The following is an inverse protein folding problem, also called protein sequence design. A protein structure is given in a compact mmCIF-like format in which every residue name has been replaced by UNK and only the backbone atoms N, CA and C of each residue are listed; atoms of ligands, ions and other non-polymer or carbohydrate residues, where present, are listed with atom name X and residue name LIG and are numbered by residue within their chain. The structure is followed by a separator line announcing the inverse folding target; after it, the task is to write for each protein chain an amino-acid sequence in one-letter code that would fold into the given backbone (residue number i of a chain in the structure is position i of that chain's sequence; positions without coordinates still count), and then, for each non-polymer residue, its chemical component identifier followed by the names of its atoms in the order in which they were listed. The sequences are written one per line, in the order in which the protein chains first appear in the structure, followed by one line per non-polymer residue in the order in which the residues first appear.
data_IF_385037538359
#
_entry.id   IF_385037538359
#
_cell.length_a   1.000
_cell.length_b   1.000
_cell.length_c   1.000
_cell.angle_alpha   90.00
_cell.angle_beta   90.00
_cell.angle_gamma   90.00
#
_symmetry.space_group_name_H-M   'P 1'
#
loop_
_entity.id
_entity.type
_entity.pdbx_description
1 polymer ?
#
# COMPACT_ATOMS: atom_id res chain seq x y z
N UNK A 1 -22.76 -8.73 -16.65
CA UNK A 1 -22.02 -8.08 -17.23
C UNK A 1 -21.43 -7.44 -15.92
N UNK A 2 -22.82 -6.60 -14.76
CA UNK A 2 -22.07 -5.74 -13.94
C UNK A 2 -21.12 -6.39 -12.88
N UNK A 3 -21.43 -7.69 -12.93
CA UNK A 3 -20.23 -7.92 -11.92
C UNK A 3 -18.72 -8.31 -12.25
N UNK A 4 -18.11 -8.21 -13.59
CA UNK A 4 -17.05 -7.73 -14.10
C UNK A 4 -16.52 -6.66 -13.75
N UNK A 5 -17.42 -5.41 -14.43
CA UNK A 5 -17.19 -4.13 -14.04
C UNK A 5 -16.75 -3.93 -12.93
N UNK A 6 -17.59 -4.27 -11.44
CA UNK A 6 -17.60 -3.91 -10.14
C UNK A 6 -16.12 -4.59 -9.71
N UNK A 7 -16.07 -5.76 -10.00
CA UNK A 7 -14.72 -5.80 -9.84
C UNK A 7 -13.44 -5.61 -10.27
N UNK A 8 -13.52 -5.41 -11.86
CA UNK A 8 -12.40 -4.09 -12.20
C UNK A 8 -11.92 -2.57 -11.51
N UNK A 9 -13.53 -2.27 -11.22
CA UNK A 9 -13.69 -1.00 -10.21
C UNK A 9 -13.02 -1.44 -8.51
N UNK A 10 -13.42 -2.48 -8.19
CA UNK A 10 -12.66 -2.58 -6.95
C UNK A 10 -10.98 -2.94 -6.70
N UNK A 11 -10.65 -3.64 -8.24
CA UNK A 11 -9.23 -3.49 -8.34
C UNK A 11 -8.37 -2.40 -8.52
N UNK A 12 -8.74 -1.82 -9.94
CA UNK A 12 -8.52 -0.23 -9.69
C UNK A 12 -8.59 0.65 -8.69
N UNK A 13 -9.57 0.50 -8.21
CA UNK A 13 -9.30 1.70 -7.02
C UNK A 13 -8.61 0.93 -5.88
N UNK A 14 -8.07 -0.57 -5.70
CA UNK A 14 -7.26 -1.01 -4.75
C UNK A 14 -6.04 -0.79 -5.13
N UNK A 15 -5.82 -0.43 -5.95
CA UNK A 15 -4.62 -0.21 -7.19
C UNK A 15 -4.28 1.48 -6.86
N UNK A 16 -4.99 2.40 -6.59
CA UNK A 16 -4.91 3.66 -6.82
C UNK A 16 -3.93 4.33 -5.22
N UNK A 17 -2.60 4.72 -6.38
CA UNK A 17 -1.66 5.27 -5.35
C UNK A 17 -2.27 6.09 -4.13
N UNK A 18 -2.75 6.06 -3.20
CA UNK A 18 -3.23 6.52 -1.82
C UNK A 18 -3.96 5.37 -1.32
N UNK A 19 -3.10 4.71 0.15
CA UNK A 19 -3.58 3.82 0.48
C UNK A 19 -5.01 3.69 1.31
N UNK A 20 -5.87 5.21 1.99
CA UNK A 20 -6.64 5.47 2.40
C UNK A 20 -7.82 6.03 1.59
N UNK A 21 -7.29 6.17 0.60
CA UNK A 21 -8.71 6.62 -0.29
C UNK A 21 -9.47 5.87 -1.01
N UNK A 22 -8.35 5.24 -1.82
CA UNK A 22 -8.52 4.12 -2.90
C UNK A 22 -9.37 2.79 -2.23
N UNK A 23 -8.67 1.79 -1.15
CA UNK A 23 -9.20 1.12 -0.63
C UNK A 23 -10.14 1.23 -0.11
N UNK A 24 -10.81 2.73 0.46
CA UNK A 24 -11.99 2.99 1.34
C UNK A 24 -12.36 2.50 0.61
N UNK A 25 -12.46 3.14 -0.98
CA UNK A 25 -13.93 2.96 -2.12
C UNK A 25 -13.76 1.83 -2.82
N UNK A 26 -12.98 1.12 -2.58
CA UNK A 26 -13.35 0.02 -3.11
C UNK A 26 -13.84 -1.15 -2.32
N UNK A 27 -13.59 -1.12 -1.13
CA UNK A 27 -14.28 -1.42 0.40
C UNK A 27 -15.91 -1.42 0.09
N UNK A 28 -16.18 0.15 -0.16
CA UNK A 28 -17.43 0.76 0.05
C UNK A 28 -18.60 -0.34 -1.44
N UNK A 29 -17.42 -0.03 -2.40
CA UNK A 29 -17.88 -0.84 -3.42
C UNK A 29 -18.82 -2.16 -3.33
N UNK A 30 -17.46 -2.48 -2.51
CA UNK A 30 -17.96 -4.19 -2.44
C UNK A 30 -18.58 -4.42 -1.55
N UNK A 31 -19.14 -3.81 -0.72
CA UNK A 31 -20.01 -3.64 0.50
C UNK A 31 -21.73 -3.19 -0.33
N UNK A 32 -21.50 -2.62 -0.53
CA UNK A 32 -23.09 -1.75 -1.61
C UNK A 32 -23.19 -3.07 -2.99
N UNK A 33 -22.59 -3.55 -3.46
CA UNK A 33 -22.47 -4.87 -3.97
C UNK A 33 -22.81 -6.26 -3.32
N UNK A 34 -23.34 -6.62 -2.01
CA UNK A 34 -23.15 -7.26 -1.35
C UNK A 34 -22.15 -8.39 -1.66
N UNK A 35 -20.36 -7.91 -1.76
CA UNK A 35 -19.73 -8.94 -1.56
C UNK A 35 -19.29 -9.56 -0.56
N UNK A 36 -19.04 -10.89 -0.05
CA UNK A 36 -18.68 -11.72 1.16
C UNK A 36 -16.93 -10.85 1.24
N UNK A 37 -17.00 -10.83 2.73
CA UNK A 37 -15.70 -9.82 2.79
C UNK A 37 -14.80 -10.82 2.90
N UNK A 38 -15.34 -12.33 3.00
CA UNK A 38 -14.07 -13.17 2.73
C UNK A 38 -13.01 -13.33 1.21
N UNK A 39 -14.18 -13.20 0.34
CA UNK A 39 -13.68 -12.61 -0.97
C UNK A 39 -12.97 -11.46 -1.40
N UNK A 40 -13.72 -10.34 -0.96
CA UNK A 40 -13.18 -8.91 -0.94
C UNK A 40 -12.16 -9.03 -0.42
N UNK A 41 -11.61 -9.17 0.81
CA UNK A 41 -10.55 -8.57 1.60
C UNK A 41 -9.15 -9.01 0.89
N UNK A 42 -9.23 -10.70 0.62
CA UNK A 42 -8.50 -11.21 -0.29
C UNK A 42 -7.61 -10.12 -1.39
N UNK A 43 -8.77 -9.81 -2.51
CA UNK A 43 -8.90 -8.81 -3.30
C UNK A 43 -7.66 -7.71 -3.60
N UNK A 44 -8.44 -7.07 -2.72
CA UNK A 44 -8.17 -5.36 -1.76
C UNK A 44 -6.46 -5.83 -1.75
N UNK A 45 -6.82 -6.35 -0.76
CA UNK A 45 -4.55 -7.10 -0.40
C UNK A 45 -3.96 -7.17 -1.55
N UNK A 46 -4.01 -8.10 -2.34
CA UNK A 46 -3.41 -8.83 -3.53
C UNK A 46 -3.60 -7.39 -4.23
N UNK A 47 -4.61 -6.50 -4.76
CA UNK A 47 -4.35 -5.61 -5.68
C UNK A 47 -2.98 -4.32 -4.72
N UNK A 48 -3.48 -4.05 -3.55
CA UNK A 48 -2.52 -3.29 -2.82
C UNK A 48 -1.32 -3.50 -3.12
N UNK A 49 -0.95 -5.29 -2.68
CA UNK A 49 0.17 -5.72 -2.75
C UNK A 49 1.25 -5.76 -3.94
N UNK A 50 0.11 -5.98 -5.01
CA UNK A 50 0.92 -5.67 -6.30
C UNK A 50 0.96 -4.49 -6.84
N UNK A 51 0.66 -3.19 -6.11
CA UNK A 51 0.20 -2.07 -6.63
C UNK A 51 1.95 -1.44 -5.86
N UNK A 52 1.97 -2.00 -4.58
CA UNK A 52 3.39 -1.86 -4.35
C UNK A 52 4.66 -1.93 -4.40
N UNK A 53 4.69 -3.74 -4.87
CA UNK A 53 5.43 -3.90 -5.30
C UNK A 53 6.02 -3.25 -6.74
N UNK A 54 5.20 -2.57 -7.54
CA UNK A 54 5.02 -2.03 -8.60
C UNK A 54 5.93 -0.62 -8.50
N UNK A 55 5.29 0.04 -7.47
CA UNK A 55 5.82 0.94 -6.85
C UNK A 55 7.50 0.95 -6.07
N UNK A 56 7.99 0.05 -5.38
CA UNK A 56 9.11 -0.12 -5.01
C UNK A 56 10.21 -0.86 -6.30
N UNK A 57 9.54 -1.63 -7.45
CA UNK A 57 10.33 -1.22 -8.20
C UNK A 57 10.12 -0.12 -9.08
N UNK A 58 9.04 0.46 -9.62
CA UNK A 58 9.67 1.88 -10.19
C UNK A 58 10.90 2.79 -9.29
N UNK A 59 10.50 2.23 -7.83
CA UNK A 59 11.66 3.68 -7.14
C UNK A 59 12.93 3.01 -7.00
N UNK A 60 13.31 1.94 -7.01
CA UNK A 60 14.58 1.42 -7.33
C UNK A 60 14.98 1.40 -9.08
N UNK A 61 14.21 1.57 -10.10
CA UNK A 61 14.88 1.90 -10.95
C UNK A 61 15.31 2.96 -11.66
N UNK A 62 14.42 4.01 -10.59
CA UNK A 62 14.37 5.99 -10.63
C UNK A 62 15.90 5.89 -10.43
N UNK A 63 16.46 5.31 -9.63
CA UNK A 63 18.19 5.54 -8.86
C UNK A 63 18.93 5.12 -10.24
N UNK A 64 18.57 5.00 -10.94
CA UNK A 64 19.47 4.79 -12.42
C UNK A 64 19.39 6.04 -13.35
N UNK A 65 18.96 7.40 -12.79
CA UNK A 65 18.34 8.44 -13.51
C UNK A 65 19.18 9.34 -13.29
N UNK A 66 20.80 9.13 -13.46
CA UNK A 66 21.52 9.61 -13.68
C UNK A 66 21.20 10.83 -11.95
N UNK A 67 20.29 11.86 -12.22
CA UNK A 67 20.03 12.97 -11.49
C UNK A 67 19.28 12.54 -10.21
N UNK A 68 18.73 11.79 -10.05
CA UNK A 68 18.11 11.31 -9.33
C UNK A 68 19.21 10.28 -7.96
N UNK A 69 20.09 9.87 -9.15
CA UNK A 69 20.78 8.76 -7.94
C UNK A 69 22.23 9.38 -7.64
N UNK A 70 22.20 10.50 -7.99
CA UNK A 70 23.12 11.57 -7.70
C UNK A 70 22.70 12.50 -6.57
N UNK A 71 21.27 12.46 -6.60
CA UNK A 71 20.68 13.39 -5.20
C UNK A 71 20.26 12.50 -4.19
N UNK A 72 19.54 11.00 -4.51
CA UNK A 72 20.32 10.36 -3.26
C UNK A 72 21.21 9.22 -3.14
N UNK A 73 22.53 9.24 -3.55
CA UNK A 73 23.63 9.40 -2.98
C UNK A 73 23.96 10.33 -2.22
N UNK A 74 23.57 11.45 -2.28
CA UNK A 74 23.71 12.60 -1.16
C UNK A 74 22.95 12.63 0.40
N UNK A 75 21.79 12.23 -0.18
CA UNK A 75 20.78 12.35 0.95
C UNK A 75 20.94 11.07 2.10
N UNK A 76 21.83 10.03 1.42
CA UNK A 76 22.43 8.72 1.86
C UNK A 76 23.12 9.38 2.92
N UNK A 77 22.42 8.80 4.21
CA UNK A 77 24.12 9.06 5.24
C UNK A 77 24.29 7.51 6.09
N UNK A 78 25.37 7.20 6.69
CA UNK A 78 25.23 6.10 6.97
C UNK A 78 24.31 5.94 8.25
N UNK A 79 23.50 6.50 8.77
CA UNK A 79 22.53 6.63 10.20
C UNK A 79 21.90 6.29 9.66
N UNK A 80 20.82 6.85 8.64
CA UNK A 80 19.54 6.85 8.01
C UNK A 80 19.76 5.16 7.11
N UNK A 81 21.10 5.05 6.17
CA UNK A 81 20.79 3.42 5.92
C UNK A 81 20.88 2.31 7.11
N UNK A 82 21.54 2.51 8.28
CA UNK A 82 21.78 1.60 9.30
C UNK A 82 20.27 1.70 9.76
N UNK A 83 19.47 2.69 10.09
CA UNK A 83 18.33 2.70 10.77
C UNK A 83 16.91 1.82 9.64
N UNK A 84 17.27 2.36 8.24
CA UNK A 84 16.47 1.49 7.32
C UNK A 84 16.76 0.27 7.36
N UNK A 85 18.08 -0.08 7.54
CA UNK A 85 18.77 -1.95 7.53
C UNK A 85 17.78 -2.42 8.71
N UNK A 86 17.85 -1.72 10.08
CA UNK A 86 17.25 -2.26 10.92
C UNK A 86 15.97 -2.43 11.49
N UNK A 87 15.17 -1.01 10.90
CA UNK A 87 14.23 -0.91 11.44
C UNK A 87 13.17 -0.58 10.05
N UNK A 88 13.98 0.16 9.59
CA UNK A 88 13.09 0.58 8.02
C UNK A 88 11.84 -0.15 7.71
N UNK A 89 12.69 -1.52 7.27
CA UNK A 89 11.61 -2.37 6.46
C UNK A 89 10.19 -2.81 7.20
N UNK A 90 10.60 -3.29 8.50
CA UNK A 90 8.85 -3.53 9.34
C UNK A 90 8.49 -1.96 9.82
N UNK A 91 9.14 -1.52 9.95
CA UNK A 91 8.65 -0.28 11.32
C UNK A 91 8.32 1.11 10.01
N UNK A 92 8.82 1.08 9.04
CA UNK A 92 8.31 2.04 7.95
C UNK A 92 7.31 1.41 7.54
N UNK A 93 7.23 0.10 6.91
CA UNK A 93 5.54 -0.39 6.55
C UNK A 93 4.48 -0.66 7.46
N UNK A 94 4.91 -0.46 8.53
CA UNK A 94 3.58 -0.18 9.52
C UNK A 94 3.02 0.84 10.01
N UNK A 95 4.36 1.30 11.03
CA UNK A 95 3.88 2.88 10.98
C UNK A 95 3.97 4.10 9.90
N UNK A 96 5.53 3.85 8.92
CA UNK A 96 5.34 4.46 8.23
C UNK A 96 3.80 4.80 6.95
N UNK A 97 3.62 3.50 6.94
CA UNK A 97 2.12 3.05 5.95
C UNK A 97 1.19 3.80 6.38
N UNK A 98 0.80 4.26 7.85
CA UNK A 98 -0.28 4.52 8.90
C UNK A 98 0.10 6.13 8.41
N UNK A 99 1.17 6.79 8.45
CA UNK A 99 1.14 8.08 9.26
C UNK A 99 1.39 9.23 7.77
N UNK A 100 2.18 8.37 6.47
CA UNK A 100 2.10 8.84 5.22
C UNK A 100 1.84 8.15 4.09
N UNK A 101 1.52 6.95 4.62
CA UNK A 101 0.55 5.79 3.23
C UNK A 101 1.95 4.84 2.73
N UNK A 102 1.86 4.19 1.83
CA UNK A 102 2.44 2.77 1.46
C UNK A 102 4.14 3.79 0.41
N UNK A 103 3.06 4.08 -0.65
CA UNK A 103 3.99 4.82 -1.44
C UNK A 103 5.19 5.47 -1.28
N UNK A 104 5.21 6.33 -0.39
CA UNK A 104 6.28 7.09 0.43
C UNK A 104 7.18 6.26 0.81
N UNK A 105 6.64 5.60 1.48
CA UNK A 105 7.68 4.87 2.60
C UNK A 105 8.27 3.47 1.60
N UNK A 106 7.95 2.88 0.65
CA UNK A 106 8.49 2.07 0.01
C UNK A 106 10.02 2.74 -1.35
N UNK A 107 9.36 4.09 -1.45
CA UNK A 107 10.64 4.61 -2.18
C UNK A 107 11.37 5.17 -1.43
N UNK A 108 11.14 5.46 0.09
CA UNK A 108 12.26 5.73 0.32
C UNK A 108 13.15 4.87 1.03
N UNK A 109 12.48 3.67 1.00
CA UNK A 109 13.24 1.90 1.65
C UNK A 109 14.35 1.83 0.52
N UNK A 110 13.58 1.78 -1.19
CA UNK A 110 14.10 1.68 -1.98
C UNK A 110 15.55 2.52 -2.57
N UNK A 111 14.96 3.72 -2.21
CA UNK A 111 16.01 4.88 -2.42
C UNK A 111 17.05 5.05 -0.99
N UNK A 112 16.78 4.42 -0.11
CA UNK A 112 17.81 3.97 1.37
C UNK A 112 18.97 2.80 0.88
N UNK A 113 18.02 2.00 -0.27
CA UNK A 113 18.97 0.81 -0.54
C UNK A 113 18.47 -0.22 -0.47
N UNK A 114 17.10 -0.84 0.38
CA UNK A 114 16.69 -1.58 0.89
C UNK A 114 16.01 -2.69 -0.12
N UNK A 115 16.30 -3.84 -0.74
CA UNK A 115 16.42 -4.83 -1.73
C UNK A 115 14.83 -5.11 -1.63
N UNK A 116 14.72 -5.26 -2.67
CA UNK A 116 12.71 -6.22 -3.24
C UNK A 116 12.43 -7.20 -1.91
N UNK A 117 13.64 -8.04 -2.24
CA UNK A 117 13.43 -9.13 -1.22
C UNK A 117 13.30 -9.02 0.23
N UNK A 118 13.20 -7.91 0.82
CA UNK A 118 13.32 -7.58 2.10
C UNK A 118 11.75 -6.90 2.14
N UNK A 119 11.33 -6.32 1.24
CA UNK A 119 10.03 -5.60 1.86
C UNK A 119 8.42 -6.22 0.95
N UNK A 120 9.06 -7.67 0.13
CA UNK A 120 7.89 -8.99 0.09
C UNK A 120 6.81 -8.77 1.24
N UNK A 121 7.53 -9.08 1.93
CA UNK A 121 6.70 -10.17 3.43
C UNK A 121 5.75 -9.10 4.44
N UNK A 122 7.12 -8.58 4.47
CA UNK A 122 6.32 -7.09 5.18
C UNK A 122 5.16 -6.30 4.33
N UNK A 123 5.31 -6.04 2.79
CA UNK A 123 4.37 -5.09 2.72
C UNK A 123 3.21 -6.13 2.11
N UNK A 124 3.35 -7.46 1.65
CA UNK A 124 1.91 -8.48 2.25
C UNK A 124 1.53 -8.29 3.50
N UNK A 125 2.14 -8.52 4.48
CA UNK A 125 1.82 -8.06 5.62
C UNK A 125 0.45 -6.82 5.92
N UNK A 126 1.32 -5.92 5.75
CA UNK A 126 1.00 -4.33 5.68
C UNK A 126 -0.14 -4.12 5.04
N UNK A 127 -0.68 -4.93 3.61
CA UNK A 127 -1.54 -4.88 2.99
C UNK A 127 -3.02 -5.66 3.48
N UNK A 128 -2.89 -7.04 3.96
CA UNK A 128 -3.55 -7.74 4.54
C UNK A 128 -3.98 -6.60 6.07
N UNK A 129 -3.40 -6.28 6.64
CA UNK A 129 -3.88 -5.63 7.49
C UNK A 129 -4.50 -4.53 7.72
N UNK A 130 -3.91 -3.49 6.32
CA UNK A 130 -4.49 -2.20 6.36
C UNK A 130 -6.01 -2.71 5.74
N UNK A 131 -6.16 -4.02 4.86
CA UNK A 131 -7.58 -4.38 4.01
C UNK A 131 -8.90 -4.16 5.37
N UNK A 132 -8.26 -5.06 6.12
CA UNK A 132 -8.80 -5.15 7.36
C UNK A 132 -9.51 -3.85 8.21
N UNK A 133 -8.37 -3.64 8.27
CA UNK A 133 -8.70 -1.68 9.05
C UNK A 133 -9.41 -1.02 8.00
N UNK A 134 -9.22 -1.14 6.72
CA UNK A 134 -10.39 -0.27 6.13
C UNK A 134 -12.20 -0.56 5.76
N UNK A 135 -11.48 -2.25 5.81
CA UNK A 135 -12.84 -2.88 5.98
C UNK A 135 -13.68 -2.52 7.01
N UNK A 136 -13.32 -2.60 8.37
CA UNK A 136 -13.61 -2.30 9.65
C UNK A 136 -14.11 -0.82 9.38
N UNK A 137 -13.50 0.32 9.42
CA UNK A 137 -13.81 1.83 9.53
C UNK A 137 -14.67 1.96 7.87
N UNK A 138 -14.63 1.91 7.36
CA UNK A 138 -15.74 1.82 5.92
C UNK A 138 -17.03 1.01 6.66
N UNK A 139 -17.53 -0.02 7.00
CA UNK A 139 -18.28 -0.84 7.41
C UNK A 139 -19.06 0.63 8.93
N UNK A 140 -18.32 0.43 9.45
CA UNK A 140 -18.65 1.29 11.01
C UNK A 140 -19.04 2.64 10.44
N UNK A 141 -18.27 3.21 9.42
CA UNK A 141 -18.83 5.04 9.20
C UNK A 141 -20.01 4.76 8.20
N UNK A 142 -20.81 3.23 7.45
CA UNK A 142 -21.57 3.43 6.74
C UNK A 142 -22.86 2.87 7.48
N UNK A 143 -22.16 2.07 9.15
CA UNK A 143 -23.37 1.61 9.95
C UNK A 143 -24.01 3.23 10.30
N UNK A 144 -22.79 3.89 10.90
CA UNK A 144 -23.18 5.34 11.27
C UNK A 144 -24.25 5.98 10.66
N UNK A 145 -24.10 6.32 9.44
CA UNK A 145 -24.62 6.93 7.97
C UNK A 145 -26.22 6.36 7.85
N UNK A 146 -26.18 5.34 7.96
CA UNK A 146 -27.22 4.35 8.13
C UNK A 146 -28.39 4.78 9.24
N UNK A 147 -28.03 5.18 10.36
CA UNK A 147 -28.62 5.58 11.91
C UNK A 147 -29.37 6.70 11.67
N UNK A 148 -28.46 7.69 11.01
CA UNK A 148 -28.91 9.23 10.12
C UNK A 148 -29.99 9.33 9.44
#
# INVERSE_FOLDING_TARGET
MTTFWTWLSIIGLSMTPNLILGPSAAVGVGIAAHYDPWVLLPVIALAGYVEGLAVAWLAGESTQIGFIGRWVARMRTPRSTALADRWGVWGGLTIGCALVGQEPILVALRWLGIGMRRIWLPLALSNAVFALIYYAVVWFGLDQVAKF
#
